data_IF_809165060105
#
_entry.id   IF_809165060105
#
_cell.length_a   1.000
_cell.length_b   1.000
_cell.length_c   1.000
_cell.angle_alpha   90.00
_cell.angle_beta   90.00
_cell.angle_gamma   90.00
#
_symmetry.space_group_name_H-M   'P 1'
#
loop_
_entity.id
_entity.type
_entity.pdbx_description
1 polymer ?
#
# COMPACT_ATOMS: atom_id res chain seq x y z
N UNK A 1 31.23 6.29 -14.75
CA UNK A 1 30.35 6.51 -15.93
C UNK A 1 29.23 5.10 -15.63
N UNK A 2 27.80 5.43 -15.96
CA UNK A 2 27.16 3.82 -15.60
C UNK A 2 27.68 2.95 -17.13
N UNK A 3 27.25 2.13 -17.42
CA UNK A 3 26.90 1.43 -18.62
C UNK A 3 26.12 2.10 -19.33
N UNK A 4 24.87 2.69 -19.00
CA UNK A 4 23.72 2.99 -19.59
C UNK A 4 24.50 4.42 -20.09
N UNK A 5 25.15 5.51 -19.61
CA UNK A 5 25.68 6.53 -19.65
C UNK A 5 26.54 6.37 -21.11
N UNK A 6 27.00 5.28 -21.25
CA UNK A 6 28.48 4.86 -22.35
C UNK A 6 27.56 4.43 -23.24
N UNK A 7 26.66 4.27 -23.47
CA UNK A 7 25.76 3.08 -23.91
C UNK A 7 24.55 4.49 -24.72
N UNK A 8 24.37 5.80 -23.81
CA UNK A 8 23.83 7.01 -23.93
C UNK A 8 24.43 7.87 -25.54
N UNK A 9 25.70 7.97 -24.91
CA UNK A 9 27.10 8.74 -25.40
C UNK A 9 27.47 8.72 -26.87
N UNK A 10 27.41 6.99 -26.80
CA UNK A 10 28.11 6.02 -28.05
C UNK A 10 26.84 6.00 -28.98
N UNK A 11 25.38 6.10 -28.89
CA UNK A 11 24.65 5.76 -29.63
C UNK A 11 23.37 6.74 -29.75
N UNK A 12 23.29 7.63 -29.24
CA UNK A 12 22.40 8.98 -29.16
C UNK A 12 23.01 10.36 -28.33
N UNK A 13 24.29 10.84 -28.77
CA UNK A 13 24.74 12.06 -29.02
C UNK A 13 24.28 13.24 -28.94
N UNK A 14 22.84 13.09 -29.90
CA UNK A 14 22.32 14.09 -30.35
C UNK A 14 21.16 14.00 -29.49
N UNK A 15 20.82 13.10 -28.61
CA UNK A 15 19.39 13.30 -28.06
C UNK A 15 18.47 11.87 -28.71
N UNK A 16 17.58 11.81 -27.74
CA UNK A 16 16.73 10.65 -28.84
C UNK A 16 15.51 10.96 -28.85
N UNK A 17 14.69 10.59 -29.77
CA UNK A 17 13.25 11.54 -30.69
C UNK A 17 12.23 10.91 -29.87
N UNK A 18 11.46 11.56 -29.94
CA UNK A 18 10.31 11.54 -29.26
C UNK A 18 8.90 10.74 -30.60
N UNK A 19 7.97 9.98 -30.17
CA UNK A 19 7.20 9.51 -31.35
C UNK A 19 5.74 9.09 -30.87
N UNK A 20 4.91 9.19 -31.15
CA UNK A 20 3.31 9.17 -30.94
C UNK A 20 3.50 7.30 -30.54
N UNK A 21 3.16 6.91 -29.35
CA UNK A 21 2.74 5.43 -28.91
C UNK A 21 2.20 4.40 -30.60
N UNK A 22 1.59 5.32 -31.10
CA UNK A 22 0.48 4.63 -31.94
C UNK A 22 1.64 4.19 -33.92
N UNK A 23 2.70 4.77 -33.70
CA UNK A 23 3.40 5.18 -34.64
C UNK A 23 4.49 3.52 -34.32
N UNK A 24 4.83 3.47 -33.30
CA UNK A 24 5.60 1.79 -32.70
C UNK A 24 4.93 0.99 -32.03
N UNK A 25 3.89 0.76 -31.78
CA UNK A 25 3.01 -0.01 -30.84
C UNK A 25 1.40 -0.57 -32.12
N UNK A 26 1.33 -1.39 -32.43
CA UNK A 26 -0.18 -1.41 -32.19
C UNK A 26 -1.03 -1.84 -31.11
N UNK A 27 -2.16 -0.79 -30.82
CA UNK A 27 -3.17 -1.29 -30.23
C UNK A 27 -4.31 -1.35 -30.58
N UNK A 28 -4.84 -2.39 -29.82
CA UNK A 28 -5.90 -3.38 -30.20
C UNK A 28 -6.93 -3.61 -29.20
N UNK A 29 -7.92 -3.96 -28.93
CA UNK A 29 -8.85 -3.76 -28.13
C UNK A 29 -8.85 -5.75 -28.25
N UNK A 30 -9.22 -6.21 -26.89
CA UNK A 30 -9.84 -7.75 -26.88
C UNK A 30 -11.23 -8.20 -27.43
N UNK A 31 -11.51 -9.43 -26.88
CA UNK A 31 -12.56 -9.96 -27.58
C UNK A 31 -14.01 -10.43 -26.36
N UNK A 32 -15.13 -9.76 -26.36
CA UNK A 32 -15.68 -9.84 -25.14
C UNK A 32 -15.95 -11.82 -25.15
N UNK A 33 -15.44 -11.98 -23.62
CA UNK A 33 -16.16 -13.20 -22.90
C UNK A 33 -17.49 -13.44 -22.54
N UNK A 34 -18.22 -14.22 -22.48
CA UNK A 34 -19.73 -14.42 -21.79
C UNK A 34 -19.04 -14.98 -20.64
N UNK A 35 -19.40 -13.99 -19.13
CA UNK A 35 -19.22 -14.30 -17.92
C UNK A 35 -19.91 -15.55 -17.46
N UNK A 36 -20.84 -16.21 -18.01
CA UNK A 36 -21.52 -17.66 -17.69
C UNK A 36 -20.98 -18.69 -17.99
N UNK A 37 -19.55 -18.45 -19.12
CA UNK A 37 -18.61 -19.47 -19.67
C UNK A 37 -17.19 -19.66 -18.78
N UNK A 38 -17.06 -17.97 -17.62
CA UNK A 38 -16.06 -18.44 -16.71
C UNK A 38 -16.25 -19.49 -15.89
N UNK A 39 -15.07 -19.81 -15.52
CA UNK A 39 -14.93 -20.60 -13.90
C UNK A 39 -13.73 -19.57 -12.91
N UNK A 40 -13.84 -20.22 -11.76
CA UNK A 40 -13.42 -19.64 -10.74
C UNK A 40 -11.81 -19.86 -11.05
N UNK A 41 -11.31 -20.82 -11.08
CA UNK A 41 -10.04 -21.78 -11.70
C UNK A 41 -10.04 -22.40 -12.96
N UNK A 42 -8.86 -22.46 -13.53
CA UNK A 42 -8.19 -22.68 -14.96
C UNK A 42 -7.34 -22.59 -15.85
N UNK A 43 -7.26 -23.06 -17.20
CA UNK A 43 -5.69 -22.91 -17.32
C UNK A 43 -5.31 -21.23 -18.25
N UNK A 44 -6.25 -20.18 -18.65
CA UNK A 44 -6.05 -19.04 -18.79
C UNK A 44 -6.79 -18.42 -18.22
N UNK A 45 -6.16 -17.10 -17.94
CA UNK A 45 -6.88 -15.85 -17.12
C UNK A 45 -7.66 -15.48 -18.43
N UNK A 46 -8.69 -14.50 -18.12
CA UNK A 46 -9.48 -13.49 -18.77
C UNK A 46 -8.97 -12.11 -18.17
N UNK A 47 -8.73 -11.40 -19.01
CA UNK A 47 -8.48 -10.30 -18.50
C UNK A 47 -9.14 -8.88 -19.31
N UNK A 48 -9.96 -8.50 -18.34
CA UNK A 48 -10.93 -7.51 -18.71
C UNK A 48 -10.73 -6.01 -18.22
N UNK A 49 -11.44 -5.31 -17.78
CA UNK A 49 -11.36 -3.63 -17.35
C UNK A 49 -11.11 -4.03 -15.81
N UNK A 50 -10.19 -5.36 -15.01
CA UNK A 50 -9.83 -5.00 -14.18
C UNK A 50 -8.64 -5.28 -13.20
N UNK A 51 -8.01 -4.89 -12.29
CA UNK A 51 -6.79 -5.41 -11.92
C UNK A 51 -6.26 -7.12 -11.81
N UNK A 52 -7.48 -7.79 -11.27
CA UNK A 52 -7.60 -9.05 -11.70
C UNK A 52 -8.22 -9.72 -12.58
N UNK A 53 -7.57 -10.94 -12.62
CA UNK A 53 -8.65 -11.47 -13.70
C UNK A 53 -10.39 -11.86 -13.40
N UNK A 54 -10.90 -11.54 -14.53
CA UNK A 54 -12.17 -11.65 -14.01
C UNK A 54 -12.96 -12.80 -14.31
N UNK A 55 -12.10 -14.18 -14.30
CA UNK A 55 -12.29 -15.84 -14.11
C UNK A 55 -11.18 -16.40 -14.99
N UNK A 56 -11.81 -17.64 -15.62
CA UNK A 56 -10.65 -18.57 -16.56
C UNK A 56 -11.71 -18.98 -17.43
N UNK A 57 -10.49 -19.63 -17.91
CA UNK A 57 -11.22 -20.29 -19.17
C UNK A 57 -9.95 -21.72 -20.19
N UNK A 58 -10.72 -22.07 -21.18
CA UNK A 58 -9.51 -23.04 -21.72
C UNK A 58 -9.32 -23.01 -23.18
N UNK A 59 -9.45 -21.56 -23.36
CA UNK A 59 -8.98 -20.86 -24.47
C UNK A 59 -7.95 -19.26 -24.17
N UNK A 60 -7.45 -19.53 -24.85
CA UNK A 60 -6.82 -17.88 -25.28
C UNK A 60 -6.60 -17.01 -26.16
N UNK A 61 -6.68 -15.56 -26.69
CA UNK A 61 -6.61 -15.06 -27.68
C UNK A 61 -5.40 -14.28 -27.81
N UNK A 62 -4.24 -14.17 -26.61
CA UNK A 62 -3.41 -13.72 -26.70
C UNK A 62 -2.34 -14.40 -26.00
N UNK A 63 -1.03 -14.40 -26.69
CA UNK A 63 0.25 -14.83 -26.21
C UNK A 63 0.80 -14.59 -25.35
N UNK A 64 1.41 -15.15 -24.33
CA UNK A 64 2.53 -14.69 -22.89
C UNK A 64 3.37 -13.37 -23.41
N UNK A 65 3.58 -12.25 -22.22
CA UNK A 65 4.79 -11.59 -22.35
C UNK A 65 3.88 -10.55 -23.34
N UNK A 66 2.48 -10.00 -23.04
CA UNK A 66 1.89 -9.21 -23.78
C UNK A 66 1.44 -7.89 -22.02
N UNK A 67 1.28 -7.09 -22.95
CA UNK A 67 1.28 -5.66 -22.39
C UNK A 67 -0.40 -5.78 -22.64
N UNK A 68 -1.33 -5.33 -21.33
CA UNK A 68 -2.30 -4.73 -21.47
C UNK A 68 -2.65 -3.04 -20.98
N UNK A 69 -3.76 -2.49 -21.14
CA UNK A 69 -4.50 -1.69 -20.52
C UNK A 69 -6.09 -1.90 -20.09
N UNK A 70 -6.09 -2.02 -18.87
CA UNK A 70 -7.74 -1.80 -18.43
C UNK A 70 -8.20 -0.61 -19.58
N UNK A 71 -9.32 -0.51 -20.21
CA UNK A 71 -10.20 0.30 -20.84
C UNK A 71 -10.52 1.09 -19.72
N UNK A 72 -11.72 0.34 -18.98
CA UNK A 72 -12.67 0.77 -18.42
C UNK A 72 -12.95 0.38 -16.96
N UNK A 73 -14.22 0.85 -15.99
CA UNK A 73 -14.38 0.70 -14.64
C UNK A 73 -13.16 1.46 -14.06
N UNK A 74 -13.51 0.93 -12.76
CA UNK A 74 -12.29 1.79 -11.16
C UNK A 74 -10.94 1.76 -11.42
N UNK A 75 -10.84 0.56 -12.54
CA UNK A 75 -9.47 0.66 -13.07
C UNK A 75 -8.56 0.70 -14.29
N UNK A 76 -9.58 1.66 -15.11
CA UNK A 76 -9.49 2.57 -16.45
C UNK A 76 -7.92 2.90 -16.41
N UNK A 77 -7.10 2.50 -17.20
CA UNK A 77 -5.78 3.27 -17.18
C UNK A 77 -4.99 1.77 -16.57
N UNK A 78 -5.12 0.86 -15.73
CA UNK A 78 -4.05 0.65 -15.09
C UNK A 78 -3.39 -0.75 -15.90
N UNK A 79 -2.16 -0.97 -16.07
CA UNK A 79 -1.32 -0.76 -16.96
C UNK A 79 -0.82 -2.65 -16.62
N UNK A 80 -1.16 -3.47 -17.19
CA UNK A 80 -0.36 -5.06 -16.74
C UNK A 80 0.16 -5.61 -17.61
N UNK A 81 1.72 -6.77 -17.11
CA UNK A 81 1.96 -7.50 -17.70
C UNK A 81 1.23 -8.84 -17.85
N UNK A 82 1.42 -9.62 -18.54
CA UNK A 82 1.10 -11.16 -18.62
C UNK A 82 2.06 -12.04 -19.27
N UNK A 83 2.47 -12.66 -18.41
CA UNK A 83 3.75 -13.68 -18.07
C UNK A 83 3.09 -15.10 -18.49
N UNK A 84 1.55 -15.16 -19.05
CA UNK A 84 1.11 -16.34 -19.66
C UNK A 84 0.55 -15.93 -20.52
N UNK A 85 -0.54 -16.86 -21.27
CA UNK A 85 -1.14 -17.09 -22.57
C UNK A 85 -2.42 -16.39 -21.64
N UNK A 86 -3.01 -15.98 -22.43
CA UNK A 86 -5.03 -15.09 -21.67
C UNK A 86 -6.46 -15.01 -22.68
N UNK A 87 -7.23 -14.26 -21.98
CA UNK A 87 -7.78 -13.87 -23.11
C UNK A 87 -8.48 -12.58 -23.21
N UNK A 88 -7.62 -10.99 -23.89
CA UNK A 88 -8.15 -10.29 -23.09
C UNK A 88 -9.83 -10.24 -23.74
N UNK A 89 -10.08 -9.29 -22.94
CA UNK A 89 -11.83 -9.29 -23.28
C UNK A 89 -11.91 -7.85 -23.57
N UNK A 90 -13.35 -7.57 -24.04
CA UNK A 90 -13.28 -6.54 -24.67
C UNK A 90 -12.92 -4.79 -24.16
N UNK A 91 -13.06 -4.36 -22.94
CA UNK A 91 -12.55 -3.53 -21.81
C UNK A 91 -11.16 -3.73 -21.52
N UNK A 92 -10.42 -4.14 -22.64
CA UNK A 92 -8.94 -4.06 -22.50
C UNK A 92 -8.01 -3.75 -23.80
N UNK A 93 -7.41 -2.98 -23.57
CA UNK A 93 -6.17 -2.77 -24.95
C UNK A 93 -5.17 -3.26 -24.73
N UNK A 94 -4.64 -4.12 -25.85
CA UNK A 94 -3.40 -4.94 -26.00
C UNK A 94 -2.40 -4.62 -26.91
N UNK A 95 -1.49 -3.99 -25.90
CA UNK A 95 -0.50 -3.51 -27.25
C UNK A 95 0.78 -4.70 -27.52
N UNK A 96 1.17 -4.44 -28.85
CA UNK A 96 2.11 -5.04 -29.44
C UNK A 96 3.26 -4.25 -30.13
N UNK A 97 4.34 -3.55 -29.71
CA UNK A 97 5.61 -2.77 -30.59
C UNK A 97 5.67 -3.43 -32.06
N UNK A 98 6.14 -2.68 -32.77
CA UNK A 98 6.77 -2.75 -33.83
C UNK A 98 8.29 -3.29 -33.52
N UNK A 99 9.05 -4.02 -34.36
CA UNK A 99 10.49 -4.24 -34.11
C UNK A 99 11.45 -3.27 -33.85
N UNK A 100 11.19 -2.00 -34.09
CA UNK A 100 12.15 -1.31 -33.61
C UNK A 100 11.89 -0.99 -31.78
N UNK A 101 10.82 -1.18 -31.24
CA UNK A 101 10.71 -1.46 -29.77
C UNK A 101 10.86 -2.23 -28.71
N UNK A 102 11.85 -3.04 -27.67
CA UNK A 102 11.30 -3.83 -26.95
C UNK A 102 10.55 -3.99 -26.21
N UNK A 103 9.50 -5.54 -26.32
CA UNK A 103 8.01 -4.91 -25.82
C UNK A 103 8.19 -4.90 -23.79
N UNK A 104 9.21 -5.32 -23.55
CA UNK A 104 9.63 -5.31 -22.02
C UNK A 104 10.10 -3.89 -21.69
N UNK A 105 10.65 -2.86 -22.78
CA UNK A 105 11.14 -1.65 -22.81
C UNK A 105 9.48 -0.55 -22.83
N UNK A 106 8.62 -1.14 -23.53
CA UNK A 106 7.26 -0.29 -23.65
C UNK A 106 6.52 -0.65 -22.93
N UNK A 107 6.61 -1.76 -21.83
CA UNK A 107 5.86 -2.06 -20.92
C UNK A 107 6.74 -0.97 -19.73
N UNK A 108 7.43 -1.19 -19.54
CA UNK A 108 8.13 0.01 -18.53
C UNK A 108 7.94 1.51 -18.79
N UNK A 109 7.87 1.75 -19.89
CA UNK A 109 7.18 2.89 -20.53
C UNK A 109 6.21 3.36 -19.82
N UNK A 110 5.35 2.44 -20.64
CA UNK A 110 3.50 2.90 -20.38
C UNK A 110 3.28 2.63 -18.79
N UNK A 111 4.26 1.77 -18.13
CA UNK A 111 3.84 1.59 -16.29
C UNK A 111 4.05 2.89 -16.10
N UNK A 112 5.36 3.61 -16.62
CA UNK A 112 5.67 4.83 -15.95
C UNK A 112 4.35 6.20 -15.72
N UNK A 113 3.63 5.77 -16.99
CA UNK A 113 2.68 6.63 -17.38
C UNK A 113 1.35 6.52 -16.69
N UNK A 114 1.27 5.21 -16.14
CA UNK A 114 -0.20 4.70 -15.74
C UNK A 114 -0.71 5.32 -14.70
N UNK A 115 -0.26 6.51 -13.26
CA UNK A 115 -0.86 7.73 -13.37
C UNK A 115 -1.28 8.58 -13.79
N UNK A 116 -0.72 8.62 -15.16
CA UNK A 116 -1.42 10.13 -16.09
C UNK A 116 -2.37 9.28 -16.87
N UNK A 117 -1.81 8.20 -16.96
CA UNK A 117 -3.47 6.99 -17.62
C UNK A 117 -4.78 6.83 -16.97
N UNK A 118 -4.61 6.71 -15.61
CA UNK A 118 -5.58 6.91 -14.22
C UNK A 118 -6.14 8.30 -14.36
N UNK A 119 -5.79 9.51 -14.78
CA UNK A 119 -6.16 10.61 -14.54
C UNK A 119 -6.50 11.57 -15.78
N UNK A 120 -6.46 10.90 -17.16
CA UNK A 120 -6.96 10.83 -17.95
C UNK A 120 -8.22 10.38 -18.45
N UNK A 121 -8.96 9.06 -17.05
CA UNK A 121 -10.45 8.94 -17.56
C UNK A 121 -11.56 9.89 -17.37
N UNK A 122 -12.42 9.58 -18.48
CA UNK A 122 -13.53 9.92 -18.53
C UNK A 122 -14.71 9.19 -18.12
N UNK A 123 -16.18 10.15 -17.66
CA UNK A 123 -17.50 9.35 -17.83
C UNK A 123 -17.83 9.53 -16.13
N UNK A 124 -18.99 10.52 -15.83
CA UNK A 124 -18.94 9.84 -14.78
C UNK A 124 -19.74 8.83 -13.82
N UNK A 125 -20.04 8.06 -14.46
CA UNK A 125 -20.32 6.49 -13.68
C UNK A 125 -19.74 5.94 -13.81
N UNK A 126 -19.07 5.01 -14.88
CA UNK A 126 -18.32 3.96 -15.56
C UNK A 126 -16.89 4.80 -15.96
N UNK A 127 -15.83 5.29 -15.55
CA UNK A 127 -14.72 5.72 -15.70
C UNK A 127 -14.56 4.94 -16.63
N UNK A 128 -13.72 5.85 -17.67
CA UNK A 128 -13.21 4.81 -19.26
C UNK A 128 -11.73 5.76 -19.48
N UNK A 129 -11.02 5.23 -20.25
CA UNK A 129 -10.16 5.38 -20.66
C UNK A 129 -10.41 5.44 -22.58
N UNK A 130 -10.06 6.61 -22.90
CA UNK A 130 -9.69 6.32 -24.48
C UNK A 130 -8.70 5.74 -25.46
N UNK A 131 -8.94 5.21 -26.43
CA UNK A 131 -7.72 4.94 -27.18
C UNK A 131 -6.72 5.66 -27.89
N UNK A 132 -7.40 7.07 -28.07
CA UNK A 132 -6.64 8.33 -28.56
C UNK A 132 -5.46 8.86 -27.30
N UNK A 133 -6.31 8.70 -25.85
CA UNK A 133 -5.40 8.86 -24.91
C UNK A 133 -3.96 7.84 -25.04
N UNK A 134 -4.26 7.08 -25.01
CA UNK A 134 -2.86 5.54 -25.20
C UNK A 134 -2.08 5.98 -26.48
N UNK A 135 -2.98 6.51 -27.68
CA UNK A 135 -2.19 6.37 -28.97
C UNK A 135 -1.40 7.25 -28.93
N UNK A 136 -1.65 8.61 -28.66
CA UNK A 136 -0.61 9.69 -28.59
C UNK A 136 0.41 10.67 -27.07
N UNK A 137 0.12 8.96 -26.34
CA UNK A 137 1.89 9.14 -25.94
C UNK A 137 2.86 9.13 -26.45
N UNK A 138 3.77 10.29 -25.93
CA UNK A 138 5.12 10.24 -26.68
C UNK A 138 6.04 9.64 -25.81
N UNK A 139 6.76 8.38 -26.90
CA UNK A 139 7.81 7.55 -26.45
C UNK A 139 9.04 7.94 -26.73
N UNK A 140 9.91 7.79 -25.56
CA UNK A 140 11.81 7.86 -26.77
C UNK A 140 11.45 6.85 -27.35
N UNK A 141 12.71 6.45 -28.84
CA UNK A 141 12.88 5.60 -28.94
C UNK A 141 14.54 5.51 -29.34
N UNK A 142 15.62 5.36 -28.12
CA UNK A 142 16.67 4.99 -28.34
C UNK A 142 16.67 3.60 -29.14
N UNK A 143 18.16 3.51 -29.79
CA UNK A 143 18.61 2.43 -30.23
C UNK A 143 18.37 0.88 -29.09
N UNK A 144 18.39 0.11 -30.01
CA UNK A 144 18.15 -1.47 -29.31
C UNK A 144 18.82 -2.17 -27.75
N UNK A 145 20.51 -1.71 -28.01
CA UNK A 145 21.17 -1.79 -27.50
C UNK A 145 20.59 -0.71 -25.93
N UNK A 146 20.38 0.53 -25.70
CA UNK A 146 20.05 1.64 -24.77
C UNK A 146 18.82 0.99 -24.15
N UNK A 147 17.67 0.52 -25.10
CA UNK A 147 16.48 -0.20 -24.58
C UNK A 147 16.81 -1.73 -23.75
N UNK A 148 17.80 -2.55 -24.25
CA UNK A 148 17.80 -3.56 -23.67
C UNK A 148 19.00 -2.95 -22.02
N UNK A 149 19.20 -2.63 -21.63
CA UNK A 149 20.37 -1.48 -21.07
C UNK A 149 19.26 -0.86 -19.84
N UNK A 150 18.37 -0.15 -20.62
CA UNK A 150 17.05 0.17 -19.17
C UNK A 150 16.79 -1.25 -18.97
N UNK A 151 16.14 -1.74 -19.50
CA UNK A 151 15.31 -3.38 -19.68
C UNK A 151 15.97 -3.70 -18.00
N UNK A 152 17.26 -4.39 -18.53
CA UNK A 152 18.00 -5.22 -17.26
C UNK A 152 17.94 -3.93 -16.24
N UNK A 153 18.06 -3.22 -15.57
CA UNK A 153 18.06 -2.32 -14.90
C UNK A 153 16.68 -2.46 -14.36
N UNK A 154 15.82 -1.68 -14.74
CA UNK A 154 14.42 -1.73 -14.11
C UNK A 154 13.89 -3.23 -13.91
N UNK A 155 14.33 -4.30 -14.72
CA UNK A 155 13.78 -5.23 -14.00
C UNK A 155 14.63 -6.19 -12.76
N UNK A 156 15.64 -5.53 -12.74
CA UNK A 156 16.39 -5.99 -11.52
C UNK A 156 15.91 -5.12 -10.54
N UNK A 157 15.36 -3.84 -10.64
CA UNK A 157 14.64 -3.48 -9.55
C UNK A 157 13.43 -3.59 -9.42
N UNK A 158 12.88 -4.33 -9.90
CA UNK A 158 11.69 -4.97 -9.68
C UNK A 158 11.46 -6.32 -9.10
N UNK A 159 12.48 -6.97 -9.46
CA UNK A 159 12.63 -7.96 -8.60
C UNK A 159 13.40 -8.42 -7.52
N UNK A 160 13.89 -7.24 -6.82
CA UNK A 160 14.44 -7.38 -6.17
C UNK A 160 13.36 -6.30 -4.99
N UNK A 161 12.59 -5.76 -5.37
CA UNK A 161 11.26 -5.10 -4.35
C UNK A 161 10.70 -6.33 -4.51
N UNK A 162 10.17 -7.20 -5.13
CA UNK A 162 9.38 -8.24 -5.14
C UNK A 162 10.16 -9.20 -3.83
N UNK A 163 11.20 -9.26 -4.05
CA UNK A 163 12.14 -10.32 -3.27
C UNK A 163 12.26 -9.82 -1.41
N UNK A 164 12.81 -8.12 -1.46
CA UNK A 164 11.96 -7.34 -0.60
C UNK A 164 11.48 -7.39 0.29
N UNK A 165 10.00 -7.45 -0.32
CA UNK A 165 8.37 -7.49 -0.19
C UNK A 165 8.51 -8.79 0.45
N UNK A 166 8.56 -10.20 -0.11
CA UNK A 166 8.53 -10.99 0.26
C UNK A 166 8.88 -11.48 1.73
N UNK A 167 10.32 -10.74 1.75
CA UNK A 167 10.88 -11.32 2.90
C UNK A 167 10.39 -10.33 3.94
N UNK A 168 10.23 -9.28 3.78
CA UNK A 168 9.78 -8.64 4.95
C UNK A 168 8.46 -9.50 5.39
N UNK A 169 7.41 -9.51 4.40
CA UNK A 169 5.93 -10.20 4.61
C UNK A 169 6.03 -11.80 5.65
N UNK A 170 7.41 -12.64 5.12
CA UNK A 170 7.88 -13.65 6.23
C UNK A 170 9.06 -13.28 7.66
N UNK A 171 9.34 -12.28 7.14
CA UNK A 171 9.96 -11.50 8.29
C UNK A 171 8.62 -11.04 9.96
N UNK A 172 7.76 -10.25 9.36
CA UNK A 172 6.07 -10.06 9.85
C UNK A 172 5.33 -11.26 10.82
N UNK A 173 5.50 -12.23 10.03
CA UNK A 173 4.95 -13.72 10.34
C UNK A 173 5.76 -14.35 11.20
N UNK A 174 7.13 -14.55 11.14
CA UNK A 174 8.26 -14.92 12.46
C UNK A 174 8.23 -14.49 13.51
N UNK A 175 7.76 -12.46 13.17
CA UNK A 175 8.06 -11.82 14.49
C UNK A 175 6.78 -12.39 15.21
N UNK A 176 5.47 -12.42 14.61
CA UNK A 176 4.28 -13.04 15.51
C UNK A 176 4.38 -13.90 16.17
N UNK A 177 4.72 -14.87 15.46
CA UNK A 177 5.15 -16.37 15.39
C UNK A 177 5.57 -16.24 16.72
N UNK A 178 6.76 -15.44 16.78
CA UNK A 178 7.62 -15.42 18.23
C UNK A 178 7.09 -15.13 19.34
N UNK A 179 6.35 -14.14 19.16
CA UNK A 179 5.67 -13.08 19.60
C UNK A 179 4.70 -13.76 21.13
N UNK A 180 4.32 -14.25 20.19
CA UNK A 180 3.01 -14.98 20.55
C UNK A 180 3.32 -16.26 21.25
N UNK A 181 4.55 -16.85 20.98
CA UNK A 181 5.27 -18.20 21.61
C UNK A 181 5.59 -17.96 22.63
N UNK A 182 6.20 -17.00 22.90
CA UNK A 182 7.25 -16.20 24.49
C UNK A 182 5.85 -15.45 25.05
N UNK A 183 4.61 -14.92 24.86
CA UNK A 183 4.10 -14.64 25.59
C UNK A 183 3.14 -15.84 25.90
N UNK A 184 2.69 -16.56 25.61
CA UNK A 184 2.27 -18.01 26.11
C UNK A 184 3.01 -18.96 27.32
N UNK A 185 4.20 -18.69 27.13
CA UNK A 185 5.12 -19.29 28.40
C UNK A 185 4.50 -20.71 28.77
N UNK A 186 5.26 -21.48 29.15
CA UNK A 186 4.85 -22.77 29.80
C UNK A 186 4.92 -22.41 31.55
N UNK A 187 5.01 -21.49 32.15
CA UNK A 187 5.01 -21.02 33.22
C UNK A 187 3.84 -20.49 33.43
N UNK A 188 3.13 -21.19 35.08
CA UNK A 188 2.18 -21.01 35.17
C UNK A 188 2.17 -19.43 35.48
N UNK A 189 1.22 -18.44 34.70
CA UNK A 189 1.01 -17.19 34.87
C UNK A 189 -0.30 -16.83 35.24
N UNK A 190 -0.31 -16.28 36.93
CA UNK A 190 -1.87 -15.82 37.09
C UNK A 190 -2.18 -14.64 36.44
N UNK A 191 -3.24 -15.14 36.01
CA UNK A 191 -3.95 -13.99 34.87
C UNK A 191 -4.71 -13.11 35.81
N UNK A 192 -4.25 -11.78 36.44
CA UNK A 192 -5.17 -10.29 36.59
C UNK A 192 -5.83 -9.84 35.92
N UNK A 193 -7.09 -8.79 36.30
CA UNK A 193 -7.82 -7.77 35.30
C UNK A 193 -6.68 -6.66 35.15
N UNK A 194 -6.63 -6.40 33.85
CA UNK A 194 -5.94 -4.98 33.61
C UNK A 194 -5.79 -4.01 34.16
N UNK A 195 -7.20 -3.40 35.31
CA UNK A 195 -7.35 -2.52 35.87
C UNK A 195 -7.26 -2.89 37.49
N UNK A 196 -6.52 -3.71 37.72
CA UNK A 196 -6.07 -4.15 38.92
C UNK A 196 -4.17 -3.79 38.86
N UNK A 197 -3.56 -3.04 37.77
CA UNK A 197 -2.51 -3.26 37.79
C UNK A 197 -2.19 -1.92 36.62
N UNK A 198 -3.40 -0.90 35.66
CA UNK A 198 -2.93 -0.37 35.50
C UNK A 198 -4.12 0.15 35.13
N UNK A 199 -3.77 2.16 35.20
CA UNK A 199 -4.83 2.95 35.02
C UNK A 199 -4.78 3.31 33.32
N UNK A 200 -6.37 3.38 33.54
CA UNK A 200 -6.62 3.57 31.94
C UNK A 200 -7.57 5.24 31.81
N UNK A 201 -7.15 5.80 30.93
CA UNK A 201 -7.28 7.05 30.86
C UNK A 201 -7.78 7.46 29.52
N UNK A 202 -9.18 8.13 29.26
CA UNK A 202 -9.55 8.90 27.99
C UNK A 202 -8.72 10.20 27.34
N UNK A 203 -8.89 10.68 26.22
CA UNK A 203 -7.95 11.65 25.53
C UNK A 203 -9.32 12.57 25.65
N UNK A 204 -8.91 13.93 25.02
CA UNK A 204 -10.01 14.74 25.11
C UNK A 204 -11.41 14.57 23.78
N UNK A 205 -12.49 14.43 24.39
CA UNK A 205 -13.67 14.40 23.48
C UNK A 205 -14.17 15.84 22.76
N UNK A 206 -13.16 16.68 23.38
CA UNK A 206 -13.77 17.78 22.16
C UNK A 206 -12.33 18.20 21.12
N UNK A 207 -13.17 18.51 20.19
CA UNK A 207 -11.50 18.96 19.02
C UNK A 207 -10.91 20.29 19.46
N UNK A 208 -9.86 20.35 19.68
CA UNK A 208 -9.11 21.09 20.10
C UNK A 208 -9.39 22.35 19.02
N UNK A 209 -9.03 23.49 19.35
CA UNK A 209 -8.38 24.78 18.55
C UNK A 209 -6.89 24.42 18.22
N UNK A 210 -6.50 24.24 17.22
CA UNK A 210 -5.42 23.96 16.57
C UNK A 210 -4.15 25.22 15.91
N UNK A 211 -2.85 25.55 16.82
CA UNK A 211 -1.94 26.27 16.71
C UNK A 211 -1.30 26.19 16.17
N UNK A 212 -0.07 26.72 15.06
CA UNK A 212 0.72 26.66 14.00
C UNK A 212 1.86 25.82 14.75
N UNK A 213 2.24 26.59 16.39
CA UNK A 213 3.37 25.63 17.30
C UNK A 213 2.67 25.98 18.34
N UNK A 214 3.26 24.78 19.50
CA UNK A 214 2.96 24.57 20.55
C UNK A 214 2.94 22.98 21.42
N UNK A 215 2.00 22.61 22.06
CA UNK A 215 2.00 21.21 22.41
C UNK A 215 1.37 20.15 21.54
N UNK A 216 2.76 18.81 20.83
CA UNK A 216 2.11 18.08 20.24
C UNK A 216 0.48 17.63 20.22
N UNK A 217 -0.55 17.23 19.55
CA UNK A 217 -1.72 16.74 19.63
C UNK A 217 -1.89 15.67 18.87
N UNK A 218 -2.02 14.63 19.41
CA UNK A 218 -1.62 13.05 18.85
C UNK A 218 -2.97 12.46 19.02
N UNK A 219 -3.40 11.85 17.63
CA UNK A 219 -4.53 10.84 17.38
C UNK A 219 -4.31 9.45 17.05
N UNK A 220 -5.23 8.65 16.49
CA UNK A 220 -5.27 7.37 16.15
C UNK A 220 -3.96 7.12 14.59
N UNK A 221 -4.11 8.81 13.89
CA UNK A 221 -3.30 8.80 13.24
C UNK A 221 -1.18 8.76 12.61
N UNK A 222 -1.03 8.97 14.74
CA UNK A 222 0.02 8.98 15.41
C UNK A 222 0.64 7.85 15.69
N UNK A 223 -0.13 6.58 15.81
CA UNK A 223 0.34 5.76 16.97
C UNK A 223 1.94 5.06 16.49
N UNK A 224 1.71 5.37 15.47
CA UNK A 224 3.48 4.46 14.71
C UNK A 224 4.39 5.91 15.40
N UNK A 225 3.99 7.14 15.19
CA UNK A 225 5.12 7.86 15.21
C UNK A 225 4.02 9.42 15.80
N UNK A 226 4.75 9.24 17.52
CA UNK A 226 4.01 9.71 18.64
C UNK A 226 4.35 11.48 18.32
N UNK A 227 5.77 11.83 17.86
CA UNK A 227 5.79 12.79 17.92
C UNK A 227 5.94 13.44 16.42
N UNK A 228 6.03 12.78 15.21
CA UNK A 228 5.92 13.06 14.10
C UNK A 228 4.23 14.01 13.49
N UNK A 229 3.36 14.42 14.47
CA UNK A 229 2.01 14.95 14.41
C UNK A 229 2.58 16.17 13.61
N UNK A 230 1.52 16.86 13.36
CA UNK A 230 1.88 18.62 12.44
C UNK A 230 0.56 19.27 13.32
N UNK A 231 -0.02 18.64 13.91
CA UNK A 231 -0.82 18.89 14.61
C UNK A 231 -0.71 19.55 16.13
N UNK A 232 -0.86 21.50 16.32
CA UNK A 232 -0.20 21.14 17.87
C UNK A 232 -1.76 22.54 18.55
N UNK A 233 -1.70 22.33 19.45
CA UNK A 233 -2.39 23.19 20.76
C UNK A 233 -1.59 24.35 21.70
N UNK A 234 -2.55 25.19 22.29
CA UNK A 234 -1.56 26.41 22.91
C UNK A 234 -1.10 25.70 23.98
N UNK A 235 -0.15 25.98 24.41
CA UNK A 235 0.33 25.78 26.46
C UNK A 235 -0.84 26.02 27.23
N UNK A 236 -1.67 26.93 27.13
CA UNK A 236 -2.74 27.49 27.76
C UNK A 236 -3.70 26.15 27.71
N UNK A 237 -4.58 25.81 26.67
CA UNK A 237 -5.34 24.54 26.44
C UNK A 237 -4.77 23.22 27.27
N UNK A 238 -3.48 22.96 26.65
CA UNK A 238 -2.93 22.09 27.65
C UNK A 238 -2.71 21.83 28.77
N UNK A 239 -2.44 23.27 29.65
CA UNK A 239 -2.55 23.28 30.76
C UNK A 239 -4.65 22.48 31.63
N UNK A 240 -5.27 22.84 30.77
CA UNK A 240 -6.30 22.33 31.04
C UNK A 240 -7.00 20.84 31.08
N UNK A 241 -5.80 19.96 30.90
CA UNK A 241 -5.73 18.46 30.64
C UNK A 241 -5.75 18.01 31.88
N UNK A 242 -6.59 16.85 32.33
CA UNK A 242 -6.15 16.19 33.53
C UNK A 242 -5.75 15.31 33.85
N UNK A 243 -4.92 14.63 32.15
CA UNK A 243 -3.96 13.80 32.55
C UNK A 243 -3.19 13.44 31.18
N UNK A 244 -2.02 13.90 31.95
CA UNK A 244 -0.89 14.33 31.02
C UNK A 244 -0.18 12.87 30.59
N UNK A 245 0.60 12.69 29.24
CA UNK A 245 0.87 11.61 29.41
C UNK A 245 2.58 11.71 30.11
N UNK A 246 2.99 10.74 30.31
CA UNK A 246 4.73 10.42 30.62
C UNK A 246 5.52 9.03 30.30
N UNK A 247 6.93 9.42 30.63
CA UNK A 247 7.68 8.04 29.76
C UNK A 247 6.76 6.47 30.91
N UNK A 248 6.75 5.92 30.15
CA UNK A 248 6.44 4.19 30.26
C UNK A 248 4.50 4.26 30.35
N UNK A 249 3.85 5.49 29.87
CA UNK A 249 2.92 5.30 29.11
C UNK A 249 2.61 4.72 28.02
N UNK A 250 1.28 3.60 27.69
CA UNK A 250 1.19 2.64 26.57
C UNK A 250 0.13 3.73 26.12
N UNK A 251 0.35 3.91 25.10
CA UNK A 251 -1.45 4.79 24.00
C UNK A 251 -2.14 3.60 23.38
N UNK A 252 -2.97 3.46 23.52
CA UNK A 252 -3.10 1.79 22.48
C UNK A 252 -4.84 2.46 21.92
N UNK A 253 -4.93 2.56 20.48
CA UNK A 253 -5.82 2.52 19.19
C UNK A 253 -7.22 1.87 20.36
N UNK A 254 -8.24 3.01 20.41
CA UNK A 254 -9.62 2.75 20.98
C UNK A 254 -10.72 2.78 19.74
N UNK A 255 -10.88 3.94 19.04
CA UNK A 255 -11.97 4.86 18.16
C UNK A 255 -11.03 4.91 16.60
N UNK A 256 -11.59 3.40 16.06
CA UNK A 256 -11.14 3.65 14.66
C UNK A 256 -11.96 3.13 13.85
N UNK A 257 -11.79 2.97 12.19
CA UNK A 257 -12.07 2.62 11.28
C UNK A 257 -11.09 1.40 10.90
N UNK A 258 -9.75 1.37 11.50
CA UNK A 258 -8.53 0.64 11.39
C UNK A 258 -8.52 -0.60 12.46
N UNK A 259 -7.38 -0.85 12.78
CA UNK A 259 -7.05 -1.55 13.54
C UNK A 259 -7.17 -1.21 15.28
N UNK A 260 -8.29 -1.34 15.97
CA UNK A 260 -8.18 -1.23 17.53
C UNK A 260 -7.24 -2.40 18.08
N UNK A 261 -6.81 -1.51 19.33
CA UNK A 261 -5.14 -2.33 19.87
C UNK A 261 -3.85 -2.04 19.46
N UNK A 262 -3.58 -1.50 18.72
CA UNK A 262 -2.68 -0.86 18.37
C UNK A 262 -1.61 -0.13 19.27
N UNK A 263 -0.42 -0.28 19.76
CA UNK A 263 0.24 0.31 20.90
C UNK A 263 1.49 0.88 20.74
N UNK A 264 1.49 2.18 21.12
CA UNK A 264 2.76 2.45 21.66
C UNK A 264 3.84 3.11 22.68
N UNK A 265 4.24 2.98 23.49
CA UNK A 265 5.01 3.55 24.77
C UNK A 265 5.28 4.58 24.65
N UNK A 266 5.19 5.92 25.35
CA UNK A 266 5.50 6.77 25.25
C UNK A 266 7.62 6.72 26.39
N UNK A 267 8.13 7.42 25.01
CA UNK A 267 9.89 7.12 25.55
C UNK A 267 10.45 8.22 26.06
N UNK A 268 9.63 9.51 26.09
CA UNK A 268 10.32 10.89 25.48
C UNK A 268 8.99 11.64 26.85
N UNK A 269 9.82 12.79 27.30
CA UNK A 269 9.01 13.31 28.90
C UNK A 269 8.63 14.62 27.71
N UNK A 270 8.73 14.57 26.87
CA UNK A 270 8.14 15.96 26.35
C UNK A 270 6.34 15.92 26.61
N UNK A 271 5.84 17.16 26.77
CA UNK A 271 4.54 17.48 26.68
C UNK A 271 3.58 17.21 25.15
N UNK A 272 2.53 16.04 25.62
CA UNK A 272 2.01 15.67 24.60
C UNK A 272 0.26 15.52 25.26
N UNK A 273 -0.16 16.42 24.24
CA UNK A 273 -1.84 16.15 24.26
C UNK A 273 -2.86 14.71 23.27
N UNK A 274 -3.69 14.53 23.61
CA UNK A 274 -4.09 13.47 22.89
C UNK A 274 -5.36 13.30 22.76
N UNK A 275 -6.26 12.68 21.94
CA UNK A 275 -7.30 12.72 21.35
C UNK A 275 -8.48 11.05 21.99
N UNK A 276 -9.35 11.45 22.16
CA UNK A 276 -10.13 10.21 22.95
C UNK A 276 -9.89 8.85 21.73
N UNK A 277 -9.74 9.08 20.88
CA UNK A 277 -9.27 7.84 19.64
C UNK A 277 -8.67 7.03 20.26
N UNK A 278 -7.74 7.59 21.10
CA UNK A 278 -6.86 6.96 21.48
C UNK A 278 -6.93 6.94 23.64
N UNK A 279 -6.60 5.38 23.77
CA UNK A 279 -7.00 4.82 25.04
C UNK A 279 -5.32 5.39 25.63
N UNK A 280 -4.93 6.34 26.70
CA UNK A 280 -4.23 6.50 27.48
C UNK A 280 -4.13 4.92 28.67
N UNK A 281 -2.96 4.25 29.10
CA UNK A 281 -2.61 3.04 29.98
C UNK A 281 -1.50 3.03 30.56
N UNK A 282 -1.73 3.52 32.20
CA UNK A 282 -0.36 3.46 32.94
C UNK A 282 -0.28 2.35 33.31
N UNK A 283 0.71 1.13 33.54
CA UNK A 283 0.87 0.57 33.94
C UNK A 283 1.82 0.82 35.18
N UNK A 284 1.46 -0.28 36.25
CA UNK A 284 2.28 -0.16 37.76
C UNK A 284 3.67 -0.94 37.05
N UNK A 285 4.98 0.08 37.07
CA UNK A 285 6.04 0.02 36.89
C UNK A 285 6.44 -1.20 37.34
N UNK A 286 6.16 -1.22 38.65
CA UNK A 286 6.62 -2.34 39.62
C UNK A 286 6.15 -3.62 39.71
N UNK A 287 5.16 -4.14 38.95
CA UNK A 287 4.60 -5.19 38.77
C UNK A 287 4.21 -5.20 36.48
N UNK A 288 3.75 -4.75 36.30
CA UNK A 288 3.64 -4.91 34.57
C UNK A 288 4.80 -3.50 33.72
N UNK A 289 5.64 -3.74 33.34
CA UNK A 289 6.69 -3.25 31.92
C UNK A 289 5.38 -3.16 30.78
N UNK A 290 5.69 -1.47 30.58
CA UNK A 290 5.02 -0.88 29.87
C UNK A 290 5.34 -1.26 27.92
N UNK A 291 6.56 -1.90 27.71
CA UNK A 291 6.83 -2.77 26.94
C UNK A 291 6.19 -4.54 26.19
N UNK A 292 5.92 -5.21 27.64
CA UNK A 292 5.36 -5.95 27.86
C UNK A 292 3.85 -6.20 27.59
N UNK A 293 3.30 -5.12 28.12
CA UNK A 293 1.60 -4.63 28.17
C UNK A 293 1.54 -4.36 26.24
N UNK A 294 2.50 -3.71 25.96
CA UNK A 294 2.29 -3.68 24.56
C UNK A 294 1.94 -4.70 23.79
N UNK A 295 3.51 -5.53 23.98
CA UNK A 295 3.52 -6.48 23.28
C UNK A 295 2.27 -7.58 22.89
N UNK A 296 1.75 -7.89 23.98
CA UNK A 296 0.48 -8.52 24.87
C UNK A 296 -0.80 -8.28 24.47
N UNK A 297 -1.30 -6.63 24.31
CA UNK A 297 -1.92 -6.32 23.44
C UNK A 297 -2.14 -6.75 22.26
N UNK A 298 -0.87 -6.23 21.45
CA UNK A 298 -0.70 -6.32 19.97
C UNK A 298 -0.85 -7.87 19.98
N UNK A 299 -0.45 -9.16 20.75
CA UNK A 299 -0.62 -10.45 20.26
C UNK A 299 -2.12 -11.25 20.26
N UNK A 300 -2.07 -11.95 19.67
CA UNK A 300 -3.21 -12.81 18.60
C UNK A 300 -3.80 -12.95 20.12
N UNK A 301 -3.45 -13.04 21.53
CA UNK A 301 -4.29 -13.32 22.51
C UNK A 301 -5.14 -12.07 23.36
N UNK A 302 -3.67 -11.01 23.20
CA UNK A 302 -4.22 -9.69 23.61
C UNK A 302 -5.67 -8.95 22.64
N UNK A 303 -5.19 -9.43 21.91
CA UNK A 303 -6.61 -8.86 20.19
C UNK A 303 -7.50 -10.00 20.53
N UNK A 304 -7.76 -10.73 20.82
CA UNK A 304 -8.63 -11.91 21.06
C UNK A 304 -9.90 -11.56 22.51
N UNK A 305 -9.04 -10.90 23.39
CA UNK A 305 -9.27 -10.59 24.42
C UNK A 305 -10.13 -8.90 24.27
N UNK A 306 -9.62 -7.77 23.85
CA UNK A 306 -10.36 -7.05 23.14
C UNK A 306 -10.95 -7.00 22.26
N UNK A 307 -11.16 -7.74 21.23
CA UNK A 307 -12.43 -8.46 20.14
C UNK A 307 -13.70 -8.39 21.16
N UNK A 308 -13.52 -9.37 22.12
CA UNK A 308 -14.79 -9.76 23.14
C UNK A 308 -15.46 -8.43 24.04
N UNK A 309 -15.12 -7.03 23.23
CA UNK A 309 -15.30 -5.74 24.65
C UNK A 309 -15.40 -4.88 23.44
N UNK A 310 -15.26 -4.88 22.00
CA UNK A 310 -15.33 -4.00 21.40
C UNK A 310 -16.89 -3.39 20.85
N UNK A 311 -17.20 -2.47 21.26
CA UNK A 311 -18.64 -2.17 20.59
C UNK A 311 -18.96 -2.00 19.53
N UNK A 312 -19.62 -2.55 18.13
CA UNK A 312 -19.64 -2.37 16.76
C UNK A 312 -20.63 -1.38 16.53
N UNK A 313 -21.60 -1.28 17.11
CA UNK A 313 -22.94 0.07 17.15
C UNK A 313 -22.28 1.39 17.37
N UNK A 314 -21.32 2.08 17.32
CA UNK A 314 -21.12 3.34 17.70
C UNK A 314 -21.04 3.93 16.82
N UNK A 315 -22.18 3.97 15.45
CA UNK A 315 -22.43 5.31 14.45
C UNK A 315 -23.23 6.55 14.91
#
# INVERSE_FOLDING_TARGET
MSRLDELIQQYCPDGVAYVALETVCLISKGIQFNKKDMHDEGTYPVINGGINPSGYIEQYNQEEKTITISQGGASAGFVNWLDTKFWAGAHCYVLKPTNNVLNRYLFHFVKSKEYKLQECQYGAGIPALAKSTVASLEIPVPPLEVQSEIVRILDNFTELTAELTAELTARKKQYEYYRDTLLKSSIEIKNVKLGSVCEVYDGTHQTPKYTNSGVPFVSVENIDDLYGTTKYISAEDFSKYRIKPRIGDVFMTRITAGVIGRCTVVDRNDDLAYYVSLALLRPEQSILDSKYLKYYLESGWGRKELAKRILWDAT
#
